data_IF_219793207186
#
_entry.id   IF_219793207186
#
_cell.length_a   1.000
_cell.length_b   1.000
_cell.length_c   1.000
_cell.angle_alpha   90.00
_cell.angle_beta   90.00
_cell.angle_gamma   90.00
#
_symmetry.space_group_name_H-M   'P 1'
#
loop_
_entity.id
_entity.type
_entity.pdbx_description
1 polymer ?
#
# COMPACT_ATOMS: atom_id res chain seq x y z
N UNK A 1 -13.62 -1.78 27.13
CA UNK A 1 -13.02 -2.12 25.60
C UNK A 1 -14.59 -1.58 25.58
N UNK A 2 -14.50 -0.47 24.35
CA UNK A 2 -15.72 0.68 24.42
C UNK A 2 -15.30 1.70 23.58
N UNK A 3 -13.95 1.63 22.79
CA UNK A 3 -13.82 2.58 21.81
C UNK A 3 -13.50 2.20 20.07
N UNK A 4 -12.77 1.06 19.88
CA UNK A 4 -13.24 0.97 18.63
C UNK A 4 -13.63 0.41 18.08
N UNK A 5 -15.06 0.03 18.53
CA UNK A 5 -16.66 -0.20 18.34
C UNK A 5 -17.56 0.87 17.78
N UNK A 6 -17.36 2.15 18.70
CA UNK A 6 -17.83 3.16 18.81
C UNK A 6 -16.98 4.54 17.39
N UNK A 7 -15.68 4.31 17.53
CA UNK A 7 -15.00 4.73 16.53
C UNK A 7 -15.56 4.23 14.96
N UNK A 8 -15.58 3.12 15.09
CA UNK A 8 -15.97 2.60 13.59
C UNK A 8 -17.59 2.50 13.12
N UNK A 9 -18.14 3.03 14.29
CA UNK A 9 -19.82 3.60 14.10
C UNK A 9 -20.22 4.87 13.52
N UNK A 10 -19.01 5.52 14.05
CA UNK A 10 -18.82 7.03 13.76
C UNK A 10 -17.92 7.46 12.33
N UNK A 11 -17.29 6.69 12.27
CA UNK A 11 -16.67 6.55 10.83
C UNK A 11 -17.56 5.92 9.59
N UNK A 12 -18.65 5.49 9.54
CA UNK A 12 -19.08 4.20 9.25
C UNK A 12 -19.47 5.61 7.71
N UNK A 13 -20.09 6.96 7.84
CA UNK A 13 -20.50 7.87 7.37
C UNK A 13 -20.16 8.61 6.58
N UNK A 14 -18.47 9.19 7.45
CA UNK A 14 -17.78 9.91 6.60
C UNK A 14 -16.63 9.16 5.42
N UNK A 15 -16.55 9.65 4.63
CA UNK A 15 -15.60 9.24 3.47
C UNK A 15 -14.58 8.85 4.07
N UNK A 16 -14.43 7.73 4.35
CA UNK A 16 -13.34 7.08 5.53
C UNK A 16 -12.24 7.15 4.58
N UNK A 17 -11.30 8.04 4.06
CA UNK A 17 -9.93 8.70 3.06
C UNK A 17 -8.60 7.61 3.19
N UNK A 18 -9.30 6.06 3.68
CA UNK A 18 -8.49 4.98 3.20
C UNK A 18 -8.45 4.82 1.52
N UNK A 19 -9.49 4.83 0.66
CA UNK A 19 -9.36 5.23 -0.40
C UNK A 19 -8.49 6.40 -1.66
N UNK A 20 -8.11 7.02 -0.46
CA UNK A 20 -7.00 8.42 -1.16
C UNK A 20 -6.07 7.88 -0.22
N UNK A 21 -5.64 7.40 0.65
CA UNK A 21 -4.46 6.88 1.12
C UNK A 21 -3.50 6.19 0.32
N UNK A 22 -2.21 6.39 0.05
CA UNK A 22 -1.38 5.95 -0.78
C UNK A 22 -1.10 4.00 -0.22
N UNK A 23 -1.43 3.27 -0.81
CA UNK A 23 -1.40 1.46 -0.65
C UNK A 23 -0.04 1.33 0.13
N UNK A 24 1.23 1.83 0.51
CA UNK A 24 2.18 1.77 1.64
C UNK A 24 1.44 2.10 3.03
N UNK A 25 0.82 3.48 3.28
CA UNK A 25 0.28 3.97 4.15
C UNK A 25 -0.85 3.23 5.21
N UNK A 26 -1.55 2.50 3.79
CA UNK A 26 -2.57 1.74 4.39
C UNK A 26 -2.16 -0.04 4.82
N UNK A 27 -0.95 -0.29 4.31
CA UNK A 27 -0.42 -1.45 4.70
C UNK A 27 0.20 -1.54 5.90
N UNK A 28 1.19 -0.51 6.43
CA UNK A 28 1.66 -0.12 7.79
C UNK A 28 0.87 -0.03 9.04
N UNK A 29 -0.77 0.86 8.28
CA UNK A 29 -1.78 1.19 9.09
C UNK A 29 -2.06 -0.57 9.55
N UNK A 30 -2.60 -1.21 8.66
CA UNK A 30 -2.84 -2.85 8.97
C UNK A 30 -2.06 -3.45 9.56
N UNK A 31 -0.74 -3.02 9.94
CA UNK A 31 -0.08 -3.94 10.65
C UNK A 31 0.14 -3.22 11.88
N UNK A 32 -0.84 -2.36 12.30
CA UNK A 32 -0.90 -1.21 13.36
C UNK A 32 -0.20 -0.47 13.70
N UNK A 33 0.51 0.22 12.84
CA UNK A 33 0.85 1.70 12.75
C UNK A 33 0.19 2.72 13.12
N UNK A 34 -0.02 3.52 13.66
CA UNK A 34 -0.60 4.76 13.85
C UNK A 34 -0.23 5.92 12.62
N UNK A 35 -0.96 6.16 11.50
CA UNK A 35 -1.31 7.06 10.36
C UNK A 35 0.03 8.21 10.64
N UNK A 36 0.57 8.79 11.34
CA UNK A 36 1.87 9.76 11.80
C UNK A 36 3.15 8.89 11.76
N UNK A 37 3.00 7.49 12.40
CA UNK A 37 4.07 6.79 12.28
C UNK A 37 4.22 5.86 10.79
N UNK A 38 2.93 5.58 10.35
CA UNK A 38 3.47 5.29 8.65
C UNK A 38 3.97 6.40 7.57
N UNK A 39 3.47 7.64 7.83
CA UNK A 39 4.30 8.46 7.26
C UNK A 39 5.24 8.68 7.63
N UNK A 40 5.86 8.77 8.80
CA UNK A 40 7.59 8.82 9.19
C UNK A 40 8.05 7.73 8.95
N UNK A 41 7.68 6.53 9.02
CA UNK A 41 8.66 5.31 8.41
C UNK A 41 8.50 5.40 6.80
N UNK A 42 7.95 5.57 6.23
CA UNK A 42 8.04 5.51 4.58
C UNK A 42 8.64 6.98 4.21
N UNK A 43 8.81 7.97 5.04
CA UNK A 43 9.52 9.42 4.16
C UNK A 43 10.89 9.32 5.06
N UNK A 44 11.14 8.17 5.50
CA UNK A 44 12.52 8.09 5.84
C UNK A 44 13.55 7.39 5.12
N UNK A 45 14.60 7.32 5.35
CA UNK A 45 16.10 6.59 3.92
C UNK A 45 16.17 5.17 4.48
N UNK A 46 15.27 4.72 5.43
CA UNK A 46 15.26 3.09 5.93
C UNK A 46 14.58 2.43 4.59
N UNK A 47 15.38 1.12 4.30
CA UNK A 47 14.39 0.10 2.87
C UNK A 47 13.46 -0.18 3.60
N UNK A 48 12.21 0.41 3.92
CA UNK A 48 10.85 0.37 4.09
C UNK A 48 10.26 -1.38 3.12
N UNK A 49 10.94 -0.82 1.94
CA UNK A 49 10.56 -2.22 1.53
C UNK A 49 10.30 -3.62 1.85
N UNK A 50 11.76 -3.99 2.78
CA UNK A 50 11.66 -4.47 3.98
C UNK A 50 10.93 -5.28 5.07
N UNK A 51 10.06 -4.30 5.15
CA UNK A 51 9.06 -4.30 6.00
C UNK A 51 7.36 -4.70 5.19
N UNK A 52 7.50 -5.43 4.18
CA UNK A 52 6.97 -6.08 3.76
C UNK A 52 6.87 -7.14 3.13
N UNK A 53 5.79 -8.03 3.19
CA UNK A 53 5.81 -9.47 2.99
C UNK A 53 6.42 -9.40 1.32
N UNK A 54 7.05 -10.58 0.51
CA UNK A 54 7.28 -9.99 -1.01
C UNK A 54 6.22 -10.06 -1.83
N UNK A 55 5.33 -11.09 -1.18
CA UNK A 55 3.54 -11.04 -2.10
C UNK A 55 3.16 -9.66 -1.93
N UNK A 56 2.39 -9.30 -0.84
CA UNK A 56 2.40 -8.28 -0.33
C UNK A 56 3.00 -6.91 -0.96
N UNK A 57 4.43 -6.69 -1.61
CA UNK A 57 5.35 -5.45 -2.02
C UNK A 57 4.91 -5.88 -3.57
N UNK A 58 4.87 -7.00 -4.04
CA UNK A 58 4.36 -6.87 -5.61
C UNK A 58 3.12 -7.04 -5.98
N UNK A 59 1.65 -7.00 -5.49
CA UNK A 59 0.81 -6.51 -5.08
C UNK A 59 0.43 -4.93 -5.50
N UNK A 60 1.39 -4.52 -4.23
CA UNK A 60 1.69 -3.06 -4.01
C UNK A 60 2.15 -2.26 -5.39
N UNK A 61 3.63 -2.87 -5.58
CA UNK A 61 3.91 -2.05 -7.10
C UNK A 61 2.83 -2.47 -8.36
N UNK A 62 2.78 -3.21 -8.26
CA UNK A 62 1.32 -3.75 -9.44
C UNK A 62 0.33 -2.56 -9.41
N UNK A 63 -0.35 -1.90 -8.02
CA UNK A 63 -1.17 -1.23 -7.72
C UNK A 63 -1.06 0.11 -8.65
N UNK A 64 0.55 0.69 -7.79
CA UNK A 64 1.21 1.63 -8.23
C UNK A 64 1.37 1.73 -9.24
N UNK A 65 1.82 1.08 -10.26
CA UNK A 65 2.46 0.88 -11.88
C UNK A 65 0.90 1.09 -12.63
N UNK A 66 -0.14 0.39 -12.56
CA UNK A 66 -1.31 0.15 -12.70
C UNK A 66 -1.64 1.76 -13.14
N UNK A 67 -1.97 2.33 -11.34
CA UNK A 67 -2.54 3.54 -11.28
C UNK A 67 -1.44 5.15 -11.61
N UNK A 68 -0.21 4.47 -12.26
CA UNK A 68 0.88 5.99 -12.65
C UNK A 68 1.62 6.27 -11.37
N UNK A 69 1.61 5.81 -10.49
CA UNK A 69 2.20 6.33 -8.89
C UNK A 69 3.02 6.05 -8.33
N UNK A 70 4.13 5.18 -9.07
CA UNK A 70 4.86 4.83 -8.89
C UNK A 70 6.18 5.77 -8.30
N UNK A 71 6.19 6.86 -8.48
CA UNK A 71 7.05 7.92 -8.44
C UNK A 71 6.82 8.78 -7.43
N UNK A 72 5.17 8.14 -6.74
CA UNK A 72 5.01 9.31 -4.98
C UNK A 72 5.62 8.52 -4.15
N UNK A 73 6.34 7.43 -3.86
CA UNK A 73 7.03 6.60 -3.17
C UNK A 73 8.48 6.74 -3.20
N UNK A 74 9.04 7.78 -2.48
CA UNK A 74 10.54 7.80 -2.28
C UNK A 74 11.26 6.73 -1.93
N UNK A 75 10.87 5.59 -1.35
CA UNK A 75 11.26 4.16 -1.64
C UNK A 75 11.47 2.91 -2.65
N UNK A 76 10.56 3.61 -3.20
CA UNK A 76 10.40 2.87 -4.46
C UNK A 76 11.63 2.82 -5.18
N UNK A 77 12.28 4.27 -5.26
CA UNK A 77 13.71 4.06 -6.11
C UNK A 77 14.58 2.91 -5.76
N UNK A 78 14.69 2.48 -4.48
CA UNK A 78 15.79 1.85 -3.59
C UNK A 78 15.49 0.24 -3.57
N UNK A 79 13.81 -0.22 -4.87
CA UNK A 79 13.54 -1.35 -4.50
C UNK A 79 14.68 -1.81 -5.63
N UNK A 80 14.90 -3.24 -5.61
CA UNK A 80 15.47 -4.09 -6.89
C UNK A 80 14.51 -4.62 -7.68
N UNK A 81 15.66 -4.43 -9.30
CA UNK A 81 14.41 -4.72 -10.71
C UNK A 81 13.60 -6.11 -10.57
N UNK A 82 14.43 -7.13 -9.62
CA UNK A 82 13.46 -8.17 -9.29
C UNK A 82 12.30 -8.47 -9.11
N UNK A 83 11.60 -7.15 -8.58
CA UNK A 83 10.34 -7.11 -7.45
C UNK A 83 9.77 -6.52 -8.65
N UNK A 84 10.04 -5.62 -9.51
CA UNK A 84 9.28 -4.96 -10.20
C UNK A 84 8.79 -5.72 -11.71
N UNK A 85 9.61 -6.97 -11.59
CA UNK A 85 9.51 -7.90 -12.62
C UNK A 85 8.56 -8.79 -12.40
N UNK A 86 8.53 -8.99 -11.05
CA UNK A 86 7.47 -9.81 -10.56
C UNK A 86 5.90 -9.07 -10.45
N UNK A 87 6.04 -8.05 -10.18
CA UNK A 87 4.91 -6.84 -10.23
C UNK A 87 4.41 -6.64 -11.68
N UNK A 88 5.07 -6.86 -12.69
CA UNK A 88 4.61 -6.90 -14.20
C UNK A 88 3.60 -7.99 -14.31
N UNK A 89 4.24 -9.19 -14.02
CA UNK A 89 3.98 -10.54 -13.95
C UNK A 89 2.56 -10.91 -13.16
N UNK A 90 2.07 -9.94 -12.15
CA UNK A 90 1.32 -10.08 -11.18
C UNK A 90 -0.09 -9.00 -11.95
N UNK A 91 0.88 -7.85 -12.49
CA UNK A 91 -0.68 -7.21 -13.63
C UNK A 91 -1.03 -7.95 -14.67
N UNK A 92 0.04 -8.85 -15.33
CA UNK A 92 -0.27 -9.56 -17.10
C UNK A 92 -1.34 -10.88 -16.07
N UNK A 93 -1.29 -11.08 -15.16
CA UNK A 93 -2.23 -12.54 -14.39
C UNK A 93 -3.28 -11.97 -14.00
N UNK A 94 -3.62 -10.27 -13.17
CA UNK A 94 -4.64 -9.55 -13.02
C UNK A 94 -5.44 -9.30 -14.29
N UNK A 95 -4.79 -8.78 -15.43
CA UNK A 95 -5.67 -8.53 -16.63
C UNK A 95 -5.91 -9.70 -17.01
N UNK A 96 -5.29 -11.08 -17.26
CA UNK A 96 -6.07 -12.11 -17.57
C UNK A 96 -7.47 -12.68 -17.22
N UNK A 97 -7.14 -12.11 -15.43
CA UNK A 97 -8.44 -12.34 -14.81
C UNK A 97 -9.93 -11.53 -14.71
N UNK A 98 -9.87 -10.34 -15.49
CA UNK A 98 -10.59 -9.50 -15.44
C UNK A 98 -10.18 -8.15 -14.54
N UNK A 99 -9.28 -8.67 -13.41
CA UNK A 99 -9.46 -8.27 -12.51
C UNK A 99 -8.33 -6.88 -12.47
N UNK A 100 -9.27 -5.55 -11.90
CA UNK A 100 -8.57 -4.23 -12.02
C UNK A 100 -7.18 -4.51 -10.30
N UNK A 101 -6.58 -3.83 -10.02
CA UNK A 101 -5.47 -4.24 -8.92
C UNK A 101 -6.35 -2.88 -7.71
N UNK A 102 -6.75 -3.39 -6.45
CA UNK A 102 -6.84 -2.36 -5.52
C UNK A 102 -6.44 -0.43 -5.58
N UNK A 103 -7.16 -0.19 -5.09
CA UNK A 103 -6.35 0.86 -4.74
C UNK A 103 -6.50 1.01 -3.05
#
# INVERSE_FOLDING_TARGET
MSQESDVREIMKNEPVVWDTLRPDVILLMRAGIGYQGSIALLSGDVMTYNLFPPSALADMLASMMFWNRLDESFWAKEVPEKYYLRAELRLDSLHSEGVRPGY
#
